data_IF_948046278816
#
_entry.id   IF_948046278816
#
_cell.length_a   1.000
_cell.length_b   1.000
_cell.length_c   1.000
_cell.angle_alpha   90.00
_cell.angle_beta   90.00
_cell.angle_gamma   90.00
#
_symmetry.space_group_name_H-M   'P 1'
#
loop_
_entity.id
_entity.type
_entity.pdbx_description
1 polymer ?
#
# COMPACT_ATOMS: atom_id res chain seq x y z
N UNK A 1 6.67 14.99 -24.22
CA UNK A 1 6.79 13.29 -24.01
C UNK A 1 5.33 12.70 -22.77
N UNK A 2 5.68 13.08 -21.20
CA UNK A 2 5.04 13.11 -19.99
C UNK A 2 3.57 13.57 -20.25
N UNK A 3 3.94 15.06 -20.80
CA UNK A 3 2.51 16.04 -20.71
C UNK A 3 1.73 15.61 -22.15
N UNK A 4 2.46 15.08 -23.13
CA UNK A 4 1.38 14.51 -24.05
C UNK A 4 0.82 13.56 -24.14
N UNK A 5 1.55 12.38 -23.10
CA UNK A 5 0.71 10.98 -22.57
C UNK A 5 -0.36 11.57 -21.39
N UNK A 6 -0.21 12.31 -20.25
CA UNK A 6 -0.94 13.07 -19.61
C UNK A 6 -2.34 13.68 -20.06
N UNK A 7 -2.47 14.21 -21.15
CA UNK A 7 -2.95 15.04 -21.97
C UNK A 7 -3.82 14.30 -23.05
N UNK A 8 -3.77 13.15 -23.45
CA UNK A 8 -4.29 11.97 -24.17
C UNK A 8 -5.13 10.80 -22.97
N UNK A 9 -4.76 10.76 -22.14
CA UNK A 9 -5.02 10.20 -20.93
C UNK A 9 -6.53 10.73 -20.34
N UNK A 10 -6.29 12.32 -20.47
CA UNK A 10 -7.11 13.07 -20.01
C UNK A 10 -8.39 13.39 -21.04
N UNK A 11 -7.99 12.90 -22.26
CA UNK A 11 -9.12 13.17 -23.17
C UNK A 11 -9.57 11.64 -23.55
N UNK A 12 -9.04 10.79 -22.78
CA UNK A 12 -9.76 9.39 -22.93
C UNK A 12 -9.29 8.48 -22.90
N UNK A 13 -7.81 7.95 -23.48
CA UNK A 13 -7.34 6.97 -23.94
C UNK A 13 -6.20 6.42 -22.12
N UNK A 14 -7.22 5.85 -22.12
CA UNK A 14 -6.83 5.31 -20.60
C UNK A 14 -5.78 4.29 -20.75
N UNK A 15 -5.77 3.75 -21.70
CA UNK A 15 -4.82 2.37 -22.05
C UNK A 15 -3.29 2.95 -21.89
N UNK A 16 -3.20 4.42 -22.13
CA UNK A 16 -1.48 5.16 -22.45
C UNK A 16 -1.10 5.14 -21.05
N UNK A 17 -2.12 4.85 -20.02
CA UNK A 17 -1.77 4.60 -18.22
C UNK A 17 -0.79 4.06 -17.93
N UNK A 18 -0.66 3.23 -18.83
CA UNK A 18 0.68 1.96 -18.55
C UNK A 18 2.00 2.29 -19.11
N UNK A 19 1.84 3.32 -19.75
CA UNK A 19 3.51 3.51 -20.38
C UNK A 19 3.76 5.27 -19.34
N UNK A 20 2.89 5.72 -18.48
CA UNK A 20 3.56 6.41 -17.36
C UNK A 20 4.38 5.78 -16.18
N UNK A 21 5.76 6.65 -15.66
CA UNK A 21 6.58 5.73 -14.98
C UNK A 21 5.96 6.01 -13.56
N UNK A 22 6.03 5.07 -12.60
CA UNK A 22 5.58 5.19 -11.52
C UNK A 22 6.72 5.29 -10.04
N UNK A 23 5.93 5.54 -8.74
CA UNK A 23 6.51 5.50 -7.61
C UNK A 23 6.08 4.91 -6.34
N UNK A 24 6.68 4.27 -6.05
CA UNK A 24 6.02 3.39 -4.61
C UNK A 24 6.04 4.78 -3.11
N UNK A 25 4.92 4.80 -2.67
CA UNK A 25 4.94 5.26 -1.66
C UNK A 25 5.31 5.42 -0.50
N UNK A 26 5.65 4.08 -0.30
CA UNK A 26 5.92 3.44 1.61
C UNK A 26 6.88 3.10 1.60
N UNK A 27 7.88 2.93 0.75
CA UNK A 27 9.69 2.04 0.75
C UNK A 27 10.67 2.64 -0.72
N UNK A 28 11.60 2.96 -0.25
CA UNK A 28 12.26 3.14 -1.52
C UNK A 28 13.44 1.62 -1.67
N UNK A 29 12.71 0.76 -1.73
CA UNK A 29 13.80 -0.68 -1.91
C UNK A 29 13.06 -1.90 -1.45
N UNK A 30 13.16 -2.58 -2.32
CA UNK A 30 12.44 -3.76 -2.36
C UNK A 30 13.45 -5.38 -2.97
N UNK A 31 13.36 -6.01 -2.27
CA UNK A 31 14.45 -7.48 -2.25
C UNK A 31 13.87 -7.66 -3.59
N UNK A 32 15.37 -8.42 -4.09
CA UNK A 32 15.42 -8.90 -5.79
C UNK A 32 14.95 -8.09 -6.62
N UNK A 33 15.04 -6.71 -6.46
CA UNK A 33 13.99 -5.69 -7.36
C UNK A 33 12.71 -5.90 -7.81
N UNK A 34 12.17 -7.32 -6.99
CA UNK A 34 10.88 -7.23 -7.10
C UNK A 34 9.68 -6.45 -6.44
N UNK A 35 8.98 -5.62 -7.06
CA UNK A 35 8.17 -5.09 -5.81
C UNK A 35 7.23 -6.22 -5.35
N UNK A 36 6.73 -6.12 -4.35
CA UNK A 36 5.72 -6.87 -3.79
C UNK A 36 5.55 -7.10 -2.25
N UNK A 37 4.40 -7.00 -1.55
CA UNK A 37 4.84 -7.09 -0.10
C UNK A 37 5.44 -7.80 0.97
N UNK A 38 5.94 -9.11 0.59
CA UNK A 38 7.01 -9.81 1.09
C UNK A 38 8.39 -9.55 0.73
N UNK A 39 8.47 -8.67 -0.41
CA UNK A 39 9.76 -8.28 -0.83
C UNK A 39 10.23 -6.64 -0.46
N UNK A 40 9.09 -5.93 0.07
CA UNK A 40 9.51 -4.74 1.06
C UNK A 40 10.31 -4.87 2.16
N UNK A 41 11.65 -4.22 2.06
CA UNK A 41 12.79 -4.07 2.80
C UNK A 41 12.25 -3.07 4.05
N UNK A 42 12.07 -3.61 5.25
CA UNK A 42 11.49 -2.84 6.37
C UNK A 42 12.34 -1.64 6.67
N UNK A 43 13.69 -1.57 6.74
CA UNK A 43 14.66 -0.67 6.71
C UNK A 43 14.45 0.60 5.58
N UNK A 44 13.82 0.21 4.42
CA UNK A 44 13.79 1.30 3.95
C UNK A 44 12.53 2.43 4.00
N UNK A 45 11.87 1.85 4.85
CA UNK A 45 10.46 2.42 5.25
C UNK A 45 10.42 4.13 5.33
N UNK A 46 9.70 4.88 4.41
CA UNK A 46 9.61 5.92 4.30
C UNK A 46 9.25 6.54 6.01
N UNK A 47 8.41 6.57 6.29
CA UNK A 47 7.65 7.38 7.13
C UNK A 47 6.53 7.90 6.61
N UNK A 48 5.88 7.31 5.02
CA UNK A 48 4.87 8.85 4.45
C UNK A 48 4.08 7.64 3.89
N UNK A 49 2.79 8.18 3.94
CA UNK A 49 1.43 7.60 2.59
C UNK A 49 1.28 8.44 1.92
N UNK A 50 0.20 7.82 0.90
CA UNK A 50 -0.53 8.25 0.01
C UNK A 50 -1.45 8.41 0.51
N UNK A 51 -2.34 9.54 0.30
CA UNK A 51 -4.26 9.56 -0.14
C UNK A 51 -4.53 9.83 -1.47
N UNK A 52 -5.22 8.55 -1.96
CA UNK A 52 -5.86 9.10 -3.22
C UNK A 52 -7.36 9.06 -3.16
N UNK A 53 -7.60 10.68 -3.62
CA UNK A 53 -8.48 10.88 -3.42
C UNK A 53 -9.24 10.42 -5.00
N UNK A 54 -10.37 9.90 -5.36
CA UNK A 54 -10.60 9.11 -6.57
C UNK A 54 -12.12 9.92 -7.11
N UNK A 55 -12.47 10.35 -5.96
CA UNK A 55 -13.74 11.32 -6.24
C UNK A 55 -13.55 12.55 -6.69
N UNK A 56 -13.72 13.04 -7.91
CA UNK A 56 -13.83 14.42 -8.38
C UNK A 56 -14.43 15.69 -7.53
N UNK A 57 -15.60 15.21 -7.25
CA UNK A 57 -16.22 16.33 -6.64
C UNK A 57 -15.21 16.54 -4.62
N UNK A 58 -14.89 15.42 -4.36
CA UNK A 58 -13.85 16.04 -3.12
C UNK A 58 -12.58 16.26 -3.58
N UNK A 59 -12.23 16.86 -5.12
CA UNK A 59 -10.58 17.12 -5.24
C UNK A 59 -10.23 18.88 -4.65
N UNK A 60 -11.51 19.23 -5.05
CA UNK A 60 -10.81 20.79 -4.86
C UNK A 60 -10.66 20.93 -3.06
N UNK A 61 -11.80 20.66 -2.54
CA UNK A 61 -11.91 20.96 -1.03
C UNK A 61 -10.80 20.09 -0.23
N UNK A 62 -10.62 18.63 -1.36
CA UNK A 62 -9.42 18.30 -0.48
C UNK A 62 -7.86 18.74 -0.43
N UNK A 63 -7.95 19.61 -1.47
CA UNK A 63 -6.68 20.36 -2.02
C UNK A 63 -6.69 21.99 -0.73
N UNK A 64 -8.10 22.35 -0.55
CA UNK A 64 -8.05 23.11 0.56
C UNK A 64 -7.99 22.71 1.51
N UNK A 65 -8.25 21.49 2.37
CA UNK A 65 -8.10 21.31 3.42
C UNK A 65 -7.05 20.34 4.00
N UNK A 66 -6.48 20.15 3.06
CA UNK A 66 -4.81 19.41 3.22
C UNK A 66 -3.88 20.70 3.58
N UNK A 67 -4.20 21.96 2.92
CA UNK A 67 -2.98 22.89 3.48
C UNK A 67 -4.00 23.50 4.42
N UNK A 68 -5.00 23.85 5.01
CA UNK A 68 -5.33 23.77 6.10
C UNK A 68 -4.30 23.51 7.39
N UNK A 69 -4.65 21.98 7.15
CA UNK A 69 -4.43 20.86 8.50
C UNK A 69 -2.74 20.83 8.55
N UNK A 70 -1.86 21.44 7.31
CA UNK A 70 -0.54 21.29 7.40
C UNK A 70 0.07 22.63 8.01
N UNK A 71 -0.79 23.49 8.39
CA UNK A 71 -1.04 25.14 9.20
C UNK A 71 -1.42 25.19 10.54
N UNK A 72 -2.22 23.95 10.38
CA UNK A 72 -2.99 23.80 11.60
C UNK A 72 -2.54 23.14 13.15
N UNK A 73 -2.69 23.78 14.55
CA UNK A 73 -2.39 23.10 15.69
C UNK A 73 -2.87 21.61 15.83
N UNK A 74 -2.74 20.67 14.62
CA UNK A 74 -3.04 19.36 14.88
C UNK A 74 -1.81 18.72 14.57
N UNK A 75 -2.01 17.26 14.67
CA UNK A 75 -1.16 16.09 14.33
C UNK A 75 -0.47 16.17 13.13
N UNK A 76 -1.05 16.93 12.19
CA UNK A 76 -0.89 17.02 10.88
C UNK A 76 -0.44 18.43 10.42
N UNK A 77 0.52 19.09 11.46
CA UNK A 77 1.07 20.41 11.10
C UNK A 77 2.06 19.93 10.42
N UNK A 78 2.86 20.48 9.28
CA UNK A 78 3.46 20.50 8.45
C UNK A 78 3.91 18.88 7.85
N UNK A 79 2.60 17.88 7.88
CA UNK A 79 2.33 16.38 7.46
C UNK A 79 2.67 16.40 5.80
N UNK A 80 2.24 17.48 5.29
CA UNK A 80 1.92 17.34 3.92
C UNK A 80 3.38 17.55 2.94
N UNK A 81 3.50 16.37 2.03
CA UNK A 81 4.75 16.39 1.55
C UNK A 81 4.29 16.54 0.17
N UNK A 82 3.43 16.26 -0.60
CA UNK A 82 3.17 16.30 -1.90
C UNK A 82 1.65 16.25 -2.32
N UNK A 83 1.67 17.40 -3.14
CA UNK A 83 0.06 17.46 -3.69
C UNK A 83 -0.02 17.30 -5.23
N UNK A 84 -0.82 16.70 -5.93
CA UNK A 84 -0.54 16.56 -7.38
C UNK A 84 -2.02 16.20 -8.07
N UNK A 85 -2.29 16.32 -8.77
CA UNK A 85 -3.86 15.57 -10.00
C UNK A 85 -2.74 14.18 -10.60
N UNK A 86 -3.77 13.38 -10.63
CA UNK A 86 -3.90 12.10 -11.08
C UNK A 86 -3.26 12.11 -12.59
N UNK A 87 -3.55 11.37 -13.13
CA UNK A 87 -3.09 11.21 -14.52
C UNK A 87 -5.32 11.34 -14.91
N UNK A 88 -5.91 10.74 -14.46
CA UNK A 88 -6.98 11.03 -14.55
C UNK A 88 -7.84 12.13 -13.91
N UNK A 89 -7.33 13.84 -13.40
CA UNK A 89 -7.50 14.77 -13.00
C UNK A 89 -8.00 14.13 -11.31
N UNK A 90 -7.96 13.42 -10.98
CA UNK A 90 -7.80 12.91 -9.25
C UNK A 90 -6.89 13.42 -8.84
N UNK A 91 -6.40 13.10 -7.34
CA UNK A 91 -5.74 13.96 -6.46
C UNK A 91 -5.03 12.88 -5.73
N UNK A 92 -3.64 12.92 -5.48
CA UNK A 92 -2.66 12.24 -4.73
C UNK A 92 -2.49 13.39 -3.77
N UNK A 93 -2.02 12.61 -2.36
CA UNK A 93 -1.55 13.50 -1.35
C UNK A 93 -0.43 12.93 -0.42
N UNK A 94 0.82 12.93 -0.57
CA UNK A 94 1.80 12.24 0.11
C UNK A 94 1.80 13.30 1.60
N UNK A 95 1.44 12.32 2.42
CA UNK A 95 1.99 12.59 3.98
C UNK A 95 2.52 11.94 4.94
N UNK A 96 3.61 12.99 5.80
CA UNK A 96 4.37 11.98 6.68
C UNK A 96 3.44 11.62 8.01
N UNK A 97 3.57 10.44 8.32
CA UNK A 97 3.16 9.61 9.20
C UNK A 97 3.20 10.09 10.63
N UNK A 98 2.15 10.17 11.21
CA UNK A 98 2.49 10.61 12.66
C UNK A 98 2.99 9.42 13.28
N UNK A 99 4.10 10.03 14.57
CA UNK A 99 4.63 8.86 15.26
C UNK A 99 3.66 7.88 15.98
N UNK A 100 4.22 6.67 15.76
CA UNK A 100 3.48 5.57 16.20
C UNK A 100 2.01 5.01 15.66
N UNK A 101 1.56 5.92 14.33
CA UNK A 101 0.10 5.50 13.42
C UNK A 101 1.15 4.62 12.32
N UNK A 102 0.12 3.65 12.20
CA UNK A 102 0.66 2.90 11.22
C UNK A 102 0.27 3.03 9.12
N UNK A 103 0.24 2.50 8.55
CA UNK A 103 -0.16 3.08 7.62
C UNK A 103 -1.90 3.12 7.41
N UNK A 104 -2.50 2.51 7.58
CA UNK A 104 -4.05 2.32 7.83
C UNK A 104 -4.52 3.63 8.55
N UNK A 105 -4.31 3.35 10.32
CA UNK A 105 -4.44 4.40 10.83
C UNK A 105 -4.09 5.53 10.66
N UNK A 106 -3.32 6.06 9.67
CA UNK A 106 -2.83 7.06 9.22
C UNK A 106 -3.42 7.81 8.04
N UNK A 107 -4.02 6.82 6.78
CA UNK A 107 -4.84 7.42 6.05
C UNK A 107 -6.23 7.21 6.66
N UNK A 108 -6.79 6.39 7.28
CA UNK A 108 -8.03 6.77 7.61
C UNK A 108 -8.30 7.79 8.01
N UNK A 109 -7.57 8.24 9.62
CA UNK A 109 -7.54 9.47 10.35
C UNK A 109 -7.49 10.96 8.99
N UNK A 110 -6.30 10.69 8.78
CA UNK A 110 -6.03 11.90 7.68
C UNK A 110 -7.66 12.18 6.69
N UNK A 111 -8.05 11.19 6.13
CA UNK A 111 -9.62 11.09 5.63
C UNK A 111 -10.49 12.03 6.12
N UNK A 112 -10.76 11.12 7.17
CA UNK A 112 -11.73 11.51 8.06
C UNK A 112 -11.47 13.08 8.58
N UNK A 113 -10.10 13.59 8.77
CA UNK A 113 -10.08 15.17 8.57
C UNK A 113 -10.55 16.31 7.33
N UNK A 114 -10.05 15.62 6.47
CA UNK A 114 -10.00 16.19 5.12
C UNK A 114 -11.56 15.93 4.69
N UNK A 115 -12.37 15.10 5.35
CA UNK A 115 -13.55 14.83 4.97
C UNK A 115 -14.20 14.20 3.43
N UNK A 116 -13.30 13.28 3.29
CA UNK A 116 -13.45 12.47 1.94
C UNK A 116 -13.22 10.90 2.52
N UNK A 117 -14.02 10.31 1.65
CA UNK A 117 -13.67 8.73 1.57
C UNK A 117 -12.36 8.05 1.64
N UNK A 118 -12.18 6.86 2.43
CA UNK A 118 -10.93 6.60 2.55
C UNK A 118 -11.04 5.54 1.31
N UNK A 119 -10.00 5.31 1.47
CA UNK A 119 -9.43 4.16 -0.37
C UNK A 119 -8.84 2.88 0.62
N UNK A 120 -9.18 1.90 0.97
CA UNK A 120 -8.63 0.64 1.13
C UNK A 120 -8.10 0.10 0.64
N UNK A 121 -7.53 0.40 -0.39
CA UNK A 121 -6.74 -0.12 -1.24
C UNK A 121 -5.00 0.34 -1.35
N UNK A 122 -5.17 1.52 -0.96
CA UNK A 122 -3.89 2.17 -0.55
C UNK A 122 -3.06 1.67 0.46
N UNK A 123 -3.47 1.29 1.21
CA UNK A 123 -2.32 0.44 2.57
C UNK A 123 -1.45 -0.46 2.34
N UNK A 124 -1.22 -0.84 1.03
CA UNK A 124 -0.66 -1.84 0.85
C UNK A 124 0.76 -0.94 0.78
N UNK A 125 2.26 -2.16 0.93
CA UNK A 125 3.35 -1.47 0.82
C UNK A 125 4.13 -1.49 -0.28
N UNK A 126 3.88 -2.07 -0.96
CA UNK A 126 3.82 -2.07 -3.22
C UNK A 126 3.02 -1.25 -3.71
N UNK A 127 2.23 -0.18 -2.96
CA UNK A 127 0.82 0.61 -4.11
C UNK A 127 2.00 1.05 -4.71
N UNK A 128 1.72 1.15 -5.85
CA UNK A 128 2.08 2.11 -7.02
C UNK A 128 0.82 2.87 -7.32
N UNK A 129 1.86 4.75 -7.99
CA UNK A 129 1.41 5.38 -8.01
C UNK A 129 2.11 6.19 -8.97
N UNK A 130 1.36 6.56 -10.45
CA UNK A 130 1.50 6.79 -11.99
C UNK A 130 1.90 8.65 -11.33
N UNK A 131 3.47 8.32 -11.88
CA UNK A 131 3.76 9.70 -11.95
C UNK A 131 2.80 10.20 -12.78
N UNK A 132 2.81 11.92 -12.81
CA UNK A 132 2.06 12.57 -13.50
C UNK A 132 3.04 13.71 -13.99
N UNK A 133 2.84 14.55 -15.29
CA UNK A 133 3.80 15.20 -15.69
C UNK A 133 3.89 17.12 -14.26
N UNK A 134 4.74 18.24 -14.56
CA UNK A 134 4.94 18.81 -13.81
C UNK A 134 3.85 19.60 -13.64
N UNK A 135 2.96 19.47 -15.12
CA UNK A 135 2.01 20.80 -14.71
C UNK A 135 0.73 20.51 -14.07
N UNK A 136 0.89 19.39 -13.36
CA UNK A 136 -0.44 18.56 -12.56
C UNK A 136 0.36 18.64 -11.21
N UNK A 137 1.88 18.87 -11.11
CA UNK A 137 2.18 19.24 -9.34
C UNK A 137 1.06 20.18 -8.75
N UNK A 138 0.86 20.56 -7.85
CA UNK A 138 -0.10 21.80 -6.86
C UNK A 138 0.90 22.26 -5.81
N UNK A 139 1.71 21.21 -5.54
CA UNK A 139 2.79 21.68 -4.26
C UNK A 139 3.89 20.17 -4.17
N UNK A 140 5.27 20.83 -3.62
CA UNK A 140 6.56 19.94 -2.91
C UNK A 140 6.66 20.17 -2.47
N UNK A 141 6.66 19.44 -0.77
CA UNK A 141 7.58 19.78 0.51
C UNK A 141 9.45 19.38 -0.24
N UNK A 142 10.08 20.05 0.37
CA UNK A 142 11.40 20.13 0.37
C UNK A 142 11.83 18.45 0.74
N UNK A 143 11.15 17.87 1.90
CA UNK A 143 11.38 16.90 2.49
C UNK A 143 10.48 15.75 2.18
N UNK A 144 9.92 15.75 1.09
CA UNK A 144 8.93 14.61 0.18
C UNK A 144 9.82 13.81 -0.57
N UNK A 145 10.22 12.23 -0.23
CA UNK A 145 11.00 11.43 -0.38
C UNK A 145 12.39 11.10 0.79
N UNK A 146 12.57 12.07 1.20
CA UNK A 146 13.60 12.70 2.30
C UNK A 146 13.86 11.17 3.55
N UNK A 147 15.14 11.00 3.45
CA UNK A 147 15.17 9.79 4.49
C UNK A 147 15.26 10.53 5.84
N UNK A 148 14.89 10.04 6.47
CA UNK A 148 14.65 10.74 7.96
C UNK A 148 16.22 10.67 8.92
N UNK A 149 16.25 11.49 9.77
CA UNK A 149 17.26 11.50 10.84
C UNK A 149 17.28 10.65 11.41
N UNK A 150 18.79 9.84 11.61
CA UNK A 150 18.68 8.04 12.26
C UNK A 150 18.01 8.44 13.61
N UNK A 151 17.99 9.43 14.60
CA UNK A 151 17.15 9.15 15.59
C UNK A 151 16.11 9.17 15.92
N UNK A 152 15.22 10.27 14.58
CA UNK A 152 13.67 10.33 14.29
C UNK A 152 13.65 8.93 14.02
N UNK A 153 13.94 8.37 12.86
CA UNK A 153 13.69 6.78 12.00
C UNK A 153 13.45 5.88 13.58
N UNK A 154 14.68 6.00 14.39
CA UNK A 154 14.96 4.88 15.85
C UNK A 154 13.55 5.64 16.78
N UNK A 155 13.13 6.72 17.09
CA UNK A 155 12.08 7.26 17.99
C UNK A 155 10.59 6.66 17.12
N UNK A 156 10.32 6.82 16.02
CA UNK A 156 9.50 6.26 15.07
C UNK A 156 9.13 4.49 15.06
N UNK A 157 10.23 4.11 15.08
CA UNK A 157 10.34 2.46 15.18
C UNK A 157 10.37 1.91 16.75
N UNK A 158 10.78 2.54 17.86
CA UNK A 158 10.41 2.23 18.91
C UNK A 158 9.14 2.55 19.17
N UNK A 159 8.60 3.51 18.99
CA UNK A 159 6.91 3.54 19.13
C UNK A 159 6.37 2.53 18.21
N UNK A 160 6.58 2.01 17.15
CA UNK A 160 5.94 0.86 16.81
C UNK A 160 5.96 -0.28 17.57
N UNK A 161 7.56 -0.91 17.75
CA UNK A 161 8.14 -1.72 18.76
C UNK A 161 7.04 -1.97 19.91
N UNK A 162 6.64 -0.70 20.71
CA UNK A 162 6.09 -0.87 22.29
C UNK A 162 4.30 -1.19 21.83
N UNK A 163 3.78 -0.93 20.42
CA UNK A 163 2.75 -1.52 20.29
C UNK A 163 2.70 -3.26 19.33
N UNK A 164 3.90 -3.70 19.83
CA UNK A 164 3.92 -4.87 19.34
C UNK A 164 4.15 -5.09 17.89
N UNK A 165 4.31 -3.91 17.00
CA UNK A 165 4.59 -4.01 15.33
C UNK A 165 6.03 -4.35 15.11
N UNK A 166 5.89 -4.41 13.82
CA UNK A 166 7.43 -4.58 13.19
C UNK A 166 8.26 -3.26 13.31
N UNK A 167 9.14 -3.09 12.80
CA UNK A 167 9.98 -1.61 12.79
C UNK A 167 9.19 -0.87 11.65
N UNK A 168 8.17 -1.22 10.12
CA UNK A 168 7.87 -0.73 9.29
C UNK A 168 6.30 -0.38 9.82
N UNK A 169 6.02 -0.71 11.14
CA UNK A 169 4.66 -0.91 11.55
C UNK A 169 3.31 -1.49 10.99
N UNK A 170 3.87 -2.74 10.92
CA UNK A 170 2.89 -4.53 10.51
C UNK A 170 2.95 -4.93 11.96
N UNK A 171 1.84 -6.12 11.45
CA UNK A 171 1.33 -6.82 13.02
C UNK A 171 2.47 -8.03 12.21
N UNK A 172 3.04 -8.47 13.83
CA UNK A 172 3.69 -9.57 13.58
C UNK A 172 2.97 -10.21 13.53
N UNK A 173 3.01 -11.43 12.48
CA UNK A 173 2.55 -12.74 12.44
C UNK A 173 3.44 -13.68 13.32
N UNK A 174 2.26 -13.80 14.47
CA UNK A 174 3.26 -14.93 15.23
C UNK A 174 3.96 -16.32 14.12
N UNK A 175 5.01 -16.28 14.48
CA UNK A 175 6.29 -17.26 14.23
C UNK A 175 5.98 -19.07 14.30
N UNK A 176 4.70 -19.41 13.58
CA UNK A 176 4.50 -20.74 14.31
C UNK A 176 5.75 -21.90 14.52
N UNK A 177 6.92 -21.53 14.12
CA UNK A 177 7.72 -21.87 13.92
C UNK A 177 8.86 -22.16 14.97
N UNK A 178 8.49 -21.66 16.12
CA UNK A 178 9.45 -21.58 17.60
C UNK A 178 8.98 -22.52 18.61
N UNK A 179 7.20 -23.67 18.71
CA UNK A 179 7.15 -24.47 19.28
C UNK A 179 7.80 -25.59 19.16
N UNK A 180 8.39 -26.00 18.32
CA UNK A 180 8.89 -27.27 17.86
C UNK A 180 10.17 -27.14 18.33
N UNK A 181 10.84 -26.90 19.23
CA UNK A 181 12.32 -26.60 19.37
C UNK A 181 12.56 -27.17 21.24
N UNK A 182 11.52 -27.42 22.16
CA UNK A 182 11.87 -27.46 23.42
C UNK A 182 11.25 -28.88 23.83
N UNK A 183 11.60 -30.23 22.82
CA UNK A 183 11.06 -31.24 23.27
C UNK A 183 12.39 -32.39 22.62
N UNK A 184 13.46 -31.94 22.72
CA UNK A 184 14.67 -33.41 22.43
C UNK A 184 15.65 -33.55 23.55
N UNK A 185 15.26 -33.44 24.65
CA UNK A 185 16.27 -33.50 26.03
C UNK A 185 15.81 -34.54 26.77
N UNK A 186 16.07 -35.43 26.50
CA UNK A 186 16.00 -36.55 27.82
C UNK A 186 14.56 -37.66 27.37
N UNK A 187 14.92 -38.50 27.00
CA UNK A 187 14.21 -39.86 27.37
C UNK A 187 15.16 -40.75 28.01
N UNK A 188 14.69 -40.93 29.24
CA UNK A 188 15.59 -41.63 30.10
C UNK A 188 14.06 -42.40 30.29
N UNK A 189 14.06 -43.97 30.18
CA UNK A 189 13.48 -45.20 29.91
C UNK A 189 11.80 -45.20 31.48
N UNK A 190 11.10 -45.91 31.24
CA UNK A 190 10.69 -46.43 32.05
C UNK A 190 9.03 -46.85 31.30
N UNK A 191 9.15 -47.88 30.95
CA UNK A 191 7.99 -49.08 30.33
C UNK A 191 6.82 -48.61 30.82
N UNK A 192 5.47 -47.84 30.34
CA UNK A 192 4.58 -48.70 30.52
C UNK A 192 3.53 -48.00 29.75
N UNK A 193 2.71 -48.83 28.75
CA UNK A 193 1.63 -48.93 28.04
C UNK A 193 0.73 -47.88 28.37
N UNK A 194 0.07 -47.12 27.56
CA UNK A 194 -1.41 -46.42 27.49
C UNK A 194 -1.40 -46.09 26.38
N UNK A 195 -2.60 -46.90 25.60
CA UNK A 195 -2.83 -47.13 24.05
C UNK A 195 -4.36 -45.70 24.67
N UNK A 196 -4.86 -45.21 23.20
CA UNK A 196 -5.96 -43.88 23.65
C UNK A 196 -5.22 -42.60 23.61
N UNK A 197 -5.04 -41.74 22.54
CA UNK A 197 -5.72 -40.58 22.84
C UNK A 197 -5.07 -40.52 21.07
N UNK A 198 -5.57 -40.99 19.89
CA UNK A 198 -5.74 -40.37 18.58
C UNK A 198 -7.00 -40.05 18.10
N UNK A 199 -7.38 -39.27 18.40
CA UNK A 199 -8.74 -39.36 17.59
C UNK A 199 -8.97 -37.55 17.24
N UNK A 200 -8.82 -36.39 17.64
CA UNK A 200 -9.00 -35.34 17.65
C UNK A 200 -7.89 -34.58 16.81
N UNK A 201 -8.01 -34.38 15.69
CA UNK A 201 -7.15 -33.61 14.75
C UNK A 201 -7.42 -33.42 13.54
N UNK A 202 -8.41 -33.98 12.58
CA UNK A 202 -8.48 -34.19 11.62
C UNK A 202 -10.02 -33.25 11.02
N UNK A 203 -9.84 -31.87 11.26
CA UNK A 203 -11.31 -31.78 10.89
C UNK A 203 -11.02 -29.75 10.33
N UNK A 204 -9.58 -29.58 10.22
CA UNK A 204 -9.38 -27.72 9.57
C UNK A 204 -8.54 -28.17 8.47
N UNK A 205 -8.74 -28.88 7.72
CA UNK A 205 -8.42 -27.79 5.78
C UNK A 205 -9.13 -28.31 4.78
N UNK A 206 -10.18 -28.02 4.95
CA UNK A 206 -11.23 -27.99 3.89
C UNK A 206 -12.03 -26.63 3.90
N UNK A 207 -11.16 -25.44 3.62
CA UNK A 207 -12.00 -24.12 3.40
C UNK A 207 -11.23 -23.11 2.70
N UNK A 208 -9.96 -22.78 2.15
CA UNK A 208 -9.04 -21.88 1.75
C UNK A 208 -8.49 -22.33 0.38
N UNK A 209 -9.20 -23.26 -0.70
CA UNK A 209 -8.94 -23.29 -1.75
C UNK A 209 -10.10 -23.21 -2.78
N UNK A 210 -9.77 -22.03 -3.94
CA UNK A 210 -10.03 -22.00 -5.55
C UNK A 210 -11.70 -20.63 -4.86
N UNK A 211 -10.49 -19.86 -4.80
CA UNK A 211 -11.20 -18.44 -6.12
C UNK A 211 -9.57 -18.07 -7.00
N UNK A 212 -9.35 -18.88 -7.84
CA UNK A 212 -8.70 -18.45 -8.96
C UNK A 212 -8.47 -19.10 -10.36
N UNK A 213 -9.94 -19.12 -10.50
CA UNK A 213 -10.27 -19.41 -12.40
C UNK A 213 -10.82 -18.30 -12.73
N UNK A 214 -10.03 -17.21 -13.19
CA UNK A 214 -10.33 -16.24 -14.52
C UNK A 214 -9.67 -16.98 -15.92
N UNK A 215 -10.94 -17.60 -16.03
CA UNK A 215 -11.78 -17.94 -17.75
C UNK A 215 -10.85 -17.24 -19.05
N UNK A 216 -10.05 -17.45 -19.34
CA UNK A 216 -9.57 -17.06 -20.74
C UNK A 216 -10.39 -17.27 -22.01
N UNK A 217 -11.40 -16.34 -21.85
CA UNK A 217 -12.35 -16.11 -23.21
C UNK A 217 -11.28 -15.70 -24.45
N UNK A 218 -11.12 -16.82 -25.29
CA UNK A 218 -10.30 -16.27 -26.93
C UNK A 218 -12.06 -16.21 -27.18
N UNK A 219 -11.83 -14.94 -27.89
CA UNK A 219 -12.39 -14.77 -29.16
C UNK A 219 -12.14 -15.59 -30.05
N UNK A 220 -12.92 -16.44 -31.33
CA UNK A 220 -13.16 -16.68 -32.25
C UNK A 220 -13.41 -15.62 -33.11
N UNK A 221 -12.82 -15.30 -33.98
CA UNK A 221 -12.53 -14.25 -35.30
C UNK A 221 -14.33 -15.19 -35.98
N UNK A 222 -15.40 -14.46 -36.52
CA UNK A 222 -16.11 -14.89 -37.46
C UNK A 222 -15.73 -13.39 -38.78
N UNK A 223 -15.15 -13.82 -39.76
CA UNK A 223 -15.50 -13.04 -41.28
C UNK A 223 -16.58 -13.35 -41.57
N UNK A 224 -17.27 -12.20 -42.04
CA UNK A 224 -18.13 -12.11 -43.12
C UNK A 224 -17.75 -10.42 -43.95
N UNK A 225 -17.82 -11.60 -44.98
CA UNK A 225 -17.58 -10.43 -46.12
C UNK A 225 -19.04 -9.88 -46.76
N UNK A 226 -19.38 -8.36 -47.00
CA UNK A 226 -20.09 -8.10 -48.06
C UNK A 226 -19.33 -6.63 -48.69
N UNK A 227 -19.08 -6.36 -49.65
CA UNK A 227 -19.41 -5.74 -50.90
C UNK A 227 -20.24 -4.53 -50.68
N UNK A 228 -19.25 -3.33 -51.43
CA UNK A 228 -19.56 -2.05 -51.65
C UNK A 228 -20.64 -2.58 -53.39
N UNK A 229 -21.60 -1.50 -53.27
CA UNK A 229 -22.02 -0.79 -54.70
C UNK A 229 -21.78 0.58 -55.03
N UNK A 230 -21.40 0.93 -55.57
CA UNK A 230 -21.54 2.41 -56.51
C UNK A 230 -21.71 3.56 -55.93
#
# INVERSE_FOLDING_TARGET
WMADLVAAIRGGNDELKKQLPFRCAHYYQFRDNRRSQKNAVPESFLFQTTIDVDDKEYVDKAIEKARELNCSDTIWNGALLHLEYSARKKLHIDIRMPIGMTIEETQRAYCEALGVPYDESCITPERMLFITDKASEIYRSPHWYEVLPAEEIKARREAFLKRGLTIDGKKNLPQISQMTQIHSGEVHDAGKSVKSVLSVGQNINHKFQNKDDVQDNRFQGTDSHSAVPS
#
